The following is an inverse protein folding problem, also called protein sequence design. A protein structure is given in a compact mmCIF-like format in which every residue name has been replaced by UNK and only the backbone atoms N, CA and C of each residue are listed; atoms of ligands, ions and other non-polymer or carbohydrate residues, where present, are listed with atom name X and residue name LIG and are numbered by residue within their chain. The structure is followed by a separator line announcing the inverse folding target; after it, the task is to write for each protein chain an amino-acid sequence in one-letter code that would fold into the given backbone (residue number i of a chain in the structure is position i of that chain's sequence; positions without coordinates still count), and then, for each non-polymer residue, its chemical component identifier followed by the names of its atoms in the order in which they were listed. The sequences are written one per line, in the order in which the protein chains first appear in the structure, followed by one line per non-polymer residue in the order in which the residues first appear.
data_IF_363354612585
#
_entry.id   IF_363354612585
#
_cell.length_a   1.000
_cell.length_b   1.000
_cell.length_c   1.000
_cell.angle_alpha   90.00
_cell.angle_beta   90.00
_cell.angle_gamma   90.00
#
_symmetry.space_group_name_H-M   'P 1'
#
loop_
_entity.id
_entity.type
_entity.pdbx_description
1 polymer ?
#
# COMPACT_ATOMS: atom_id res chain seq x y z
N UNK A 1 -2.10 17.37 0.50
CA UNK A 1 -2.86 17.15 2.11
C UNK A 1 -1.34 16.40 2.79
N UNK A 2 -0.76 16.45 3.94
CA UNK A 2 0.15 15.81 4.13
C UNK A 2 -0.53 14.37 5.67
N UNK A 3 -1.36 13.52 4.89
CA UNK A 3 -1.74 12.43 5.17
C UNK A 3 -0.89 11.51 6.20
N UNK A 4 0.24 12.06 5.66
CA UNK A 4 1.67 10.94 6.42
C UNK A 4 1.64 11.53 7.75
N UNK A 5 1.69 12.86 7.41
CA UNK A 5 2.43 13.39 9.19
C UNK A 5 0.90 13.07 10.13
N UNK A 6 -0.52 13.04 9.40
CA UNK A 6 -1.41 12.51 10.53
C UNK A 6 -1.31 11.67 10.84
N UNK A 7 -1.28 10.56 10.04
CA UNK A 7 -1.23 8.86 10.37
C UNK A 7 -0.19 8.33 11.24
N UNK A 8 1.02 9.31 11.00
CA UNK A 8 2.37 9.48 12.37
C UNK A 8 1.53 9.75 13.73
N UNK A 9 1.15 11.15 13.69
CA UNK A 9 0.68 11.16 14.68
C UNK A 9 -0.11 10.61 15.79
N UNK A 10 -0.96 9.99 15.05
CA UNK A 10 -2.54 9.13 14.93
C UNK A 10 -1.53 7.60 15.93
N UNK A 11 -0.72 7.41 14.90
CA UNK A 11 -0.18 6.48 15.42
C UNK A 11 0.79 6.62 16.87
N UNK A 12 1.85 7.44 16.71
CA UNK A 12 2.20 8.25 17.72
C UNK A 12 1.61 7.91 19.08
N UNK A 13 -0.03 8.43 19.32
CA UNK A 13 -0.91 8.62 20.07
C UNK A 13 -1.23 7.42 20.95
N UNK A 14 -1.50 6.59 19.68
CA UNK A 14 -2.27 5.75 19.89
C UNK A 14 -0.87 4.72 21.00
N UNK A 15 0.27 4.49 20.39
CA UNK A 15 1.66 4.16 21.15
C UNK A 15 1.06 4.15 22.60
N UNK A 16 1.67 5.99 22.75
CA UNK A 16 1.53 6.74 23.60
C UNK A 16 0.74 6.42 24.69
N UNK A 17 -0.64 6.43 24.37
CA UNK A 17 -1.79 5.78 25.44
C UNK A 17 -1.70 4.19 25.32
N UNK A 18 -1.57 3.02 24.81
CA UNK A 18 -0.78 1.99 25.08
C UNK A 18 0.21 1.96 26.12
N UNK A 19 1.36 2.99 26.23
CA UNK A 19 2.73 2.75 27.21
C UNK A 19 1.86 3.18 28.59
N UNK A 20 1.21 4.13 28.21
CA UNK A 20 0.66 4.80 30.16
C UNK A 20 -0.26 3.55 30.26
N UNK A 21 -1.10 3.30 29.61
CA UNK A 21 -2.15 2.48 30.26
C UNK A 21 -1.33 0.90 30.72
N UNK A 22 -0.37 0.73 30.25
CA UNK A 22 0.43 -0.89 30.61
C UNK A 22 1.18 -0.22 31.76
N UNK A 23 1.90 0.90 31.86
CA UNK A 23 2.52 1.51 32.97
C UNK A 23 1.98 1.44 34.20
N UNK A 24 0.57 1.96 34.35
CA UNK A 24 -0.36 2.01 35.15
C UNK A 24 -1.28 0.35 35.52
N UNK A 25 -0.98 -0.82 34.96
CA UNK A 25 -0.60 -1.99 34.91
C UNK A 25 -2.33 -2.26 34.80
N UNK A 26 -3.09 -1.48 34.00
CA UNK A 26 -3.98 -1.58 33.18
C UNK A 26 -4.42 -3.16 32.23
N UNK A 27 -3.24 -2.59 31.43
CA UNK A 27 -3.32 -3.58 30.14
C UNK A 27 -1.69 -5.21 31.12
N UNK A 28 -2.02 -6.03 30.77
CA UNK A 28 -1.84 -7.16 31.01
C UNK A 28 -0.55 -7.55 29.31
N UNK A 29 -0.44 -6.45 28.78
CA UNK A 29 0.72 -7.03 27.47
C UNK A 29 2.38 -6.95 27.98
N UNK A 30 2.92 -7.92 26.64
CA UNK A 30 4.15 -7.71 27.03
C UNK A 30 4.86 -6.31 26.03
N UNK A 31 5.79 -6.03 26.36
CA UNK A 31 6.66 -5.42 25.22
C UNK A 31 6.48 -5.25 23.76
N UNK A 32 7.29 -6.82 23.77
CA UNK A 32 6.87 -7.42 22.81
C UNK A 32 5.78 -7.43 21.68
N UNK A 33 4.48 -7.20 22.19
CA UNK A 33 3.27 -7.13 21.42
C UNK A 33 2.58 -5.62 20.73
N UNK A 34 2.86 -4.80 21.96
CA UNK A 34 3.08 -3.51 21.53
C UNK A 34 4.22 -2.93 20.66
N UNK A 35 5.08 -3.80 20.27
CA UNK A 35 6.47 -3.33 19.50
C UNK A 35 6.03 -4.20 17.76
N UNK A 36 5.57 -5.43 18.19
CA UNK A 36 5.11 -6.17 17.36
C UNK A 36 3.83 -5.43 16.13
N UNK A 37 2.89 -4.59 17.24
CA UNK A 37 1.57 -3.99 16.03
C UNK A 37 2.18 -2.72 15.95
N UNK A 38 3.19 -2.34 16.51
CA UNK A 38 3.42 -0.84 15.76
C UNK A 38 4.15 -1.35 14.51
N UNK A 39 5.20 -2.44 14.39
CA UNK A 39 5.68 -2.73 13.70
C UNK A 39 4.82 -3.24 12.11
N UNK A 40 3.92 -3.97 12.66
CA UNK A 40 2.91 -3.95 11.43
C UNK A 40 2.17 -2.90 10.61
N UNK A 41 1.82 -2.08 11.90
CA UNK A 41 0.40 -1.03 11.27
C UNK A 41 1.83 0.15 10.84
N UNK A 42 3.07 0.56 11.02
CA UNK A 42 4.25 1.20 10.36
C UNK A 42 4.76 0.59 9.15
N UNK A 43 5.07 -0.91 9.06
CA UNK A 43 5.43 -1.28 7.86
C UNK A 43 4.35 -1.24 6.53
N UNK A 44 3.02 -1.66 7.17
CA UNK A 44 1.87 -1.86 6.09
C UNK A 44 2.12 -0.42 5.73
N UNK A 45 1.76 0.33 6.65
CA UNK A 45 1.34 1.99 5.77
C UNK A 45 2.50 2.57 5.11
N UNK A 46 4.03 2.14 5.25
CA UNK A 46 5.25 2.62 4.74
C UNK A 46 4.13 1.78 3.25
N UNK A 47 4.53 0.43 3.26
CA UNK A 47 4.52 -0.07 1.63
C UNK A 47 2.97 0.59 0.88
N UNK A 48 1.61 0.44 1.64
CA UNK A 48 0.35 1.63 1.46
C UNK A 48 1.04 2.41 0.97
N UNK A 49 1.76 3.56 1.27
CA UNK A 49 1.84 4.81 0.63
C UNK A 49 3.16 4.98 -0.16
N UNK A 50 3.82 3.93 -0.67
CA UNK A 50 4.59 3.85 -1.71
C UNK A 50 4.18 3.13 -2.83
N UNK A 51 3.32 2.01 -2.02
CA UNK A 51 2.92 1.09 -3.31
C UNK A 51 2.42 2.25 -4.87
N UNK A 52 3.55 1.42 -5.81
CA UNK A 52 3.38 2.20 -7.31
C UNK A 52 3.36 3.08 -7.77
N UNK A 53 4.92 3.94 -6.36
CA UNK A 53 5.57 4.97 -6.36
C UNK A 53 6.85 4.06 -6.60
N UNK A 54 7.79 4.73 -7.46
CA UNK A 54 9.32 4.36 -8.14
C UNK A 54 10.41 4.35 -6.94
N UNK A 55 9.58 4.18 -5.71
CA UNK A 55 10.46 4.13 -4.64
C UNK A 55 10.18 2.71 -3.94
N UNK A 56 11.14 1.72 -4.45
CA UNK A 56 11.31 0.57 -4.38
C UNK A 56 12.28 0.21 -2.80
N UNK A 57 12.80 0.56 -2.21
CA UNK A 57 13.59 0.73 -1.27
C UNK A 57 12.20 0.67 -0.16
N UNK A 58 11.74 1.78 -0.47
CA UNK A 58 10.66 2.04 0.90
C UNK A 58 9.56 0.57 0.73
N UNK A 59 9.28 0.18 -0.32
CA UNK A 59 8.74 -1.29 0.03
C UNK A 59 8.67 -2.26 0.32
N UNK A 60 10.82 -2.19 -0.08
CA UNK A 60 11.30 -3.27 0.22
C UNK A 60 11.54 -3.25 2.38
N UNK A 61 11.92 -1.88 2.90
CA UNK A 61 12.18 -1.68 4.22
C UNK A 61 10.68 -2.05 4.70
N UNK A 62 9.74 -1.43 4.08
CA UNK A 62 7.89 -1.89 4.99
C UNK A 62 7.78 -2.94 5.02
N UNK A 63 7.99 -3.49 4.23
CA UNK A 63 7.78 -4.73 3.74
C UNK A 63 8.40 -6.24 5.07
N UNK A 64 9.86 -5.67 5.18
CA UNK A 64 10.33 -6.08 6.35
C UNK A 64 10.06 -5.36 7.77
N UNK A 65 10.14 -4.83 7.66
CA UNK A 65 9.21 -4.11 8.83
C UNK A 65 7.87 -4.85 9.27
N UNK A 66 6.99 -4.88 8.56
CA UNK A 66 5.72 -5.44 8.74
C UNK A 66 6.04 -7.17 8.85
N UNK A 67 6.46 -7.54 8.42
CA UNK A 67 6.76 -9.44 8.46
C UNK A 67 7.62 -9.06 9.78
N UNK A 68 8.44 -8.75 10.39
CA UNK A 68 9.24 -8.75 11.82
C UNK A 68 8.33 -8.47 12.44
N UNK A 69 6.73 -7.48 12.29
CA UNK A 69 6.21 -7.02 13.51
C UNK A 69 5.07 -8.64 13.49
N UNK A 70 4.83 -9.21 12.57
CA UNK A 70 3.80 -10.25 12.28
C UNK A 70 5.05 -11.27 12.67
N UNK A 71 5.99 -11.96 12.46
CA UNK A 71 6.64 -13.40 12.88
C UNK A 71 6.90 -13.00 14.42
N UNK A 72 6.94 -11.41 15.14
CA UNK A 72 7.04 -11.37 16.57
C UNK A 72 5.83 -11.75 17.25
N UNK A 73 4.83 -11.24 16.55
CA UNK A 73 3.46 -11.43 17.23
C UNK A 73 2.84 -12.93 17.23
N UNK A 74 3.41 -14.06 16.18
CA UNK A 74 3.06 -14.82 16.11
C UNK A 74 4.00 -15.92 17.06
N UNK A 75 4.89 -15.62 17.28
CA UNK A 75 5.83 -15.91 18.23
C UNK A 75 5.32 -15.84 19.67
N UNK A 76 5.02 -14.90 20.16
CA UNK A 76 3.98 -14.34 21.32
C UNK A 76 3.60 -15.84 21.90
N UNK A 77 2.30 -15.34 20.63
CA UNK A 77 1.09 -16.17 20.52
C UNK A 77 0.73 -17.83 20.64
N UNK A 78 1.46 -18.10 19.99
CA UNK A 78 1.42 -19.66 19.19
C UNK A 78 2.85 -20.60 19.50
N UNK A 79 3.94 -20.09 20.43
CA UNK A 79 4.52 -21.18 20.50
C UNK A 79 5.50 -21.52 19.59
N UNK A 80 5.68 -21.30 18.26
CA UNK A 80 5.73 -21.62 17.30
C UNK A 80 7.00 -23.01 16.52
N UNK A 81 8.21 -22.48 17.68
CA UNK A 81 8.80 -23.22 17.91
C UNK A 81 10.34 -22.00 18.68
N UNK A 82 11.64 -22.51 19.06
CA UNK A 82 12.46 -21.75 19.46
C UNK A 82 12.73 -20.99 18.61
N UNK A 83 13.34 -19.76 19.19
CA UNK A 83 13.54 -18.56 17.64
C UNK A 83 14.81 -18.97 16.81
N UNK A 84 15.84 -19.38 17.88
CA UNK A 84 16.91 -20.01 17.30
C UNK A 84 16.98 -21.05 15.88
N UNK A 85 15.71 -21.92 15.72
CA UNK A 85 14.93 -23.08 14.88
C UNK A 85 14.35 -22.12 14.02
N UNK A 86 13.87 -20.97 14.32
CA UNK A 86 13.22 -20.13 13.29
C UNK A 86 14.13 -18.67 12.48
N UNK A 87 14.66 -18.48 13.06
CA UNK A 87 15.41 -17.45 12.39
C UNK A 87 15.90 -18.01 10.74
N UNK A 88 16.41 -18.73 10.42
CA UNK A 88 16.66 -18.78 9.34
C UNK A 88 15.41 -19.35 8.48
N UNK A 89 14.59 -20.08 8.59
CA UNK A 89 13.56 -20.38 7.60
C UNK A 89 12.59 -18.88 7.30
N UNK A 90 12.55 -18.25 8.58
CA UNK A 90 11.69 -16.45 8.55
C UNK A 90 12.71 -15.73 7.64
N UNK A 91 14.01 -15.53 7.67
CA UNK A 91 14.75 -14.84 6.80
C UNK A 91 14.42 -14.84 5.58
N UNK A 92 14.75 -16.36 4.94
CA UNK A 92 14.44 -16.90 4.07
C UNK A 92 13.30 -16.18 3.33
N UNK A 93 11.94 -16.87 4.15
CA UNK A 93 10.23 -16.33 4.12
C UNK A 93 10.27 -14.67 4.02
N UNK A 94 10.96 -14.26 4.58
CA UNK A 94 10.57 -12.81 4.66
C UNK A 94 11.67 -12.04 3.04
N UNK A 95 12.71 -12.55 2.83
CA UNK A 95 13.17 -12.41 1.49
C UNK A 95 12.41 -12.50 0.20
N UNK A 96 11.80 -13.89 0.50
CA UNK A 96 10.67 -14.24 -0.54
C UNK A 96 9.96 -13.64 -0.58
N UNK A 97 8.89 -12.92 0.13
CA UNK A 97 7.75 -11.83 0.49
C UNK A 97 8.38 -10.58 -0.07
N UNK A 98 9.25 -10.49 0.51
CA UNK A 98 9.88 -9.26 -0.41
C UNK A 98 10.09 -8.73 -1.62
N UNK A 99 10.75 -9.76 -1.90
CA UNK A 99 10.99 -9.53 -3.90
C UNK A 99 9.24 -10.09 -4.37
N UNK A 100 8.56 -11.24 -3.54
CA UNK A 100 7.11 -11.16 -4.35
C UNK A 100 6.44 -9.66 -4.40
N UNK A 101 6.74 -8.91 -2.97
CA UNK A 101 6.12 -7.26 -3.04
C UNK A 101 6.74 -6.65 -4.21
N UNK A 102 8.27 -6.38 -4.83
CA UNK A 102 8.31 -6.33 -6.14
C UNK A 102 8.51 -6.13 -6.98
N UNK A 103 7.46 -8.01 -7.17
CA UNK A 103 7.06 -7.95 -8.12
C UNK A 103 5.90 -7.94 -8.70
N UNK A 104 4.53 -7.40 -7.27
CA UNK A 104 3.69 -6.93 -7.19
C UNK A 104 3.92 -5.59 -8.18
N UNK A 105 4.99 -4.85 -7.51
CA UNK A 105 5.09 -3.50 -7.71
C UNK A 105 5.13 -3.20 -9.41
N UNK A 106 6.09 -4.16 -9.95
CA UNK A 106 6.50 -4.16 -11.23
C UNK A 106 6.74 -5.35 -11.64
N UNK A 107 5.38 -5.92 -12.39
CA UNK A 107 4.85 -7.72 -12.94
C UNK A 107 5.46 -7.79 -13.89
N UNK A 108 6.15 -6.58 -14.97
CA UNK A 108 6.63 -7.21 -16.04
C UNK A 108 8.08 -7.74 -15.68
N UNK A 109 8.55 -7.55 -14.90
CA UNK A 109 9.90 -8.47 -14.51
C UNK A 109 9.53 -9.88 -13.43
N UNK A 110 9.10 -10.98 -14.00
CA UNK A 110 8.63 -12.24 -14.09
C UNK A 110 10.29 -12.82 -13.19
N UNK A 111 11.12 -12.45 -13.60
CA UNK A 111 12.10 -12.55 -12.97
C UNK A 111 12.24 -12.81 -11.12
N UNK A 112 11.34 -11.93 -11.28
CA UNK A 112 11.12 -11.65 -9.44
C UNK A 112 10.18 -12.67 -9.04
N UNK A 113 9.32 -13.11 -10.01
CA UNK A 113 8.23 -14.16 -9.11
C UNK A 113 8.80 -15.55 -9.17
N UNK A 114 9.26 -15.77 -9.65
CA UNK A 114 10.41 -17.28 -9.75
C UNK A 114 11.17 -17.31 -8.71
N UNK A 115 12.13 -16.04 -8.20
CA UNK A 115 12.81 -15.61 -7.77
C UNK A 115 12.36 -16.05 -5.81
N UNK A 116 10.73 -15.27 -5.86
CA UNK A 116 10.17 -15.13 -4.79
C UNK A 116 9.45 -16.68 -4.47
N UNK A 117 9.20 -17.04 -5.36
CA UNK A 117 8.63 -18.43 -5.23
C UNK A 117 9.94 -19.66 -4.54
N UNK A 118 11.09 -19.50 -5.36
CA UNK A 118 11.87 -20.36 -4.73
C UNK A 118 12.46 -19.84 -3.31
N UNK A 119 12.29 -18.71 -2.92
CA UNK A 119 12.48 -18.54 -1.29
C UNK A 119 11.80 -18.63 -0.55
N UNK A 120 10.38 -18.41 -0.62
CA UNK A 120 9.13 -19.19 -0.20
C UNK A 120 9.55 -20.60 0.28
N UNK A 121 9.35 -21.03 -0.70
CA UNK A 121 9.61 -22.98 -0.68
C UNK A 121 10.68 -23.63 0.07
N UNK A 122 11.84 -23.01 0.02
CA UNK A 122 13.02 -23.00 0.72
C UNK A 122 12.65 -23.36 2.26
N UNK A 123 12.21 -22.62 2.88
CA UNK A 123 12.06 -22.43 4.13
C UNK A 123 10.85 -23.51 4.46
N UNK A 124 10.17 -23.99 3.82
CA UNK A 124 9.07 -24.67 3.69
C UNK A 124 9.63 -25.92 3.89
N UNK A 125 10.19 -26.30 3.30
CA UNK A 125 11.12 -27.84 2.80
C UNK A 125 12.29 -27.83 4.05
N UNK A 126 13.16 -27.18 5.20
CA UNK A 126 14.06 -26.82 5.52
C UNK A 126 13.25 -27.28 7.32
N UNK A 127 11.44 -26.18 7.35
CA UNK A 127 10.94 -27.19 8.27
C UNK A 127 10.33 -28.44 8.34
N UNK A 128 9.73 -28.90 7.08
CA UNK A 128 9.41 -30.44 6.58
C UNK A 128 10.34 -31.07 6.75
N UNK A 129 11.52 -30.99 6.69
CA UNK A 129 12.51 -31.54 6.76
C UNK A 129 13.51 -31.89 8.19
N UNK A 130 13.13 -31.35 9.14
CA UNK A 130 13.14 -30.91 10.77
C UNK A 130 12.19 -32.21 11.45
N UNK A 131 11.29 -32.28 10.87
CA UNK A 131 10.37 -33.37 11.56
C UNK A 131 9.23 -32.46 12.32
N UNK A 132 9.21 -30.81 12.26
CA UNK A 132 8.46 -29.80 13.00
C UNK A 132 7.38 -29.69 12.69
N UNK A 133 7.16 -29.77 11.09
CA UNK A 133 5.61 -29.17 10.72
C UNK A 133 5.44 -30.18 9.15
N UNK A 134 3.74 -30.92 10.39
CA UNK A 134 2.88 -31.27 9.37
C UNK A 134 2.00 -30.89 8.86
N UNK A 135 1.21 -30.90 7.55
CA UNK A 135 0.16 -30.14 7.15
C UNK A 135 -0.81 -30.13 8.48
N UNK A 136 -0.98 -30.89 8.94
CA UNK A 136 -2.17 -30.77 9.79
C UNK A 136 -1.97 -30.04 10.65
N UNK A 137 -0.84 -29.58 11.62
CA UNK A 137 0.24 -28.99 12.76
C UNK A 137 -0.42 -27.33 11.75
N UNK A 138 0.12 -26.79 10.99
CA UNK A 138 -0.01 -25.53 10.05
C UNK A 138 -1.14 -25.20 9.94
N UNK A 139 -2.29 -26.14 9.45
CA UNK A 139 -3.80 -25.98 9.74
C UNK A 139 -4.41 -25.60 10.79
N UNK A 140 -3.85 -26.59 11.76
CA UNK A 140 -4.61 -26.19 13.12
C UNK A 140 -4.09 -24.52 13.66
N UNK A 141 -2.60 -24.55 13.18
CA UNK A 141 -2.46 -23.27 13.64
C UNK A 141 -2.92 -21.90 13.13
N UNK A 142 -3.19 -22.27 11.38
CA UNK A 142 -3.96 -20.96 10.51
C UNK A 142 -5.08 -20.93 11.14
N UNK A 143 -6.08 -22.22 11.61
CA UNK A 143 -7.20 -21.89 12.30
C UNK A 143 -7.18 -21.14 13.44
N UNK A 144 -6.09 -21.63 14.46
CA UNK A 144 -5.79 -20.82 15.85
C UNK A 144 -6.35 -19.49 15.81
N UNK A 145 -5.06 -19.09 14.81
CA UNK A 145 -4.75 -17.70 14.30
C UNK A 145 -5.95 -17.15 13.82
N UNK A 146 -7.30 -17.80 12.81
CA UNK A 146 -7.76 -17.45 12.22
C UNK A 146 -8.90 -17.42 12.69
N UNK A 147 -9.58 -17.94 13.76
CA UNK A 147 -10.34 -18.04 15.16
C UNK A 147 -9.84 -17.08 15.67
N UNK A 148 -8.94 -16.70 16.29
CA UNK A 148 -8.77 -15.20 17.42
C UNK A 148 -8.59 -13.92 16.71
N UNK A 149 -8.28 -13.96 15.40
CA UNK A 149 -8.25 -12.80 14.75
C UNK A 149 -9.52 -12.43 13.53
N UNK A 150 -10.38 -13.28 13.51
CA UNK A 150 -11.63 -13.02 12.74
C UNK A 150 -12.34 -12.23 12.68
N UNK A 151 -12.72 -11.60 13.89
CA UNK A 151 -13.47 -10.44 14.00
C UNK A 151 -12.49 -8.81 13.99
N UNK A 152 -11.21 -9.05 13.68
CA UNK A 152 -10.73 -7.70 13.22
C UNK A 152 -10.57 -8.17 11.78
N UNK A 153 -10.41 -9.32 10.82
CA UNK A 153 -10.43 -9.60 9.57
C UNK A 153 -11.77 -9.23 9.74
N UNK A 154 -12.64 -9.26 10.11
CA UNK A 154 -14.51 -8.81 9.73
C UNK A 154 -14.24 -7.25 9.69
N UNK A 155 -13.76 -6.46 10.77
CA UNK A 155 -13.44 -5.26 10.80
C UNK A 155 -12.90 -4.59 9.56
N UNK A 156 -11.82 -5.32 9.49
CA UNK A 156 -11.15 -4.95 8.13
C UNK A 156 -11.46 -4.46 6.83
N UNK A 157 -12.21 -5.99 6.76
CA UNK A 157 -12.91 -5.87 5.86
C UNK A 157 -14.57 -4.67 5.01
N UNK A 158 -14.80 -5.17 6.07
CA UNK A 158 -16.22 -4.12 6.09
C UNK A 158 -15.80 -2.15 5.89
N UNK A 159 -14.69 -1.70 6.69
CA UNK A 159 -13.98 -0.81 6.45
C UNK A 159 -13.60 -0.70 4.58
N UNK A 160 -12.97 -1.57 4.63
CA UNK A 160 -12.27 -1.45 2.88
C UNK A 160 -13.63 -1.30 2.04
N UNK A 161 -14.79 -2.30 2.50
CA UNK A 161 -16.25 -2.25 1.44
C UNK A 161 -16.36 -0.95 1.61
N UNK A 162 -16.63 -0.29 2.71
CA UNK A 162 -17.26 1.21 3.19
C UNK A 162 -16.54 2.57 2.61
N UNK A 163 -14.82 1.96 2.27
CA UNK A 163 -14.33 3.25 1.61
C UNK A 163 -14.35 3.00 0.15
N UNK A 164 -14.61 1.42 0.01
CA UNK A 164 -14.88 1.45 -1.63
C UNK A 164 -16.37 2.10 -1.81
N UNK A 165 -17.20 1.83 -1.28
CA UNK A 165 -18.83 2.48 -1.11
C UNK A 165 -18.86 3.89 -1.39
N UNK A 166 -18.37 4.71 -0.45
CA UNK A 166 -17.53 6.18 -0.29
C UNK A 166 -17.30 6.56 -1.76
N UNK A 167 -16.23 5.81 -2.33
CA UNK A 167 -15.85 6.51 -3.35
C UNK A 167 -16.25 6.27 -4.53
N UNK A 168 -17.35 5.46 -4.61
CA UNK A 168 -18.52 5.13 -6.04
C UNK A 168 -18.99 6.36 -6.00
N UNK A 169 -19.92 6.55 -4.73
CA UNK A 169 -21.05 8.08 -4.76
C UNK A 169 -20.62 9.11 -5.00
N UNK A 170 -18.98 9.46 -4.54
CA UNK A 170 -18.29 10.51 -4.80
C UNK A 170 -18.23 10.82 -6.49
N UNK A 171 -17.98 9.93 -7.40
CA UNK A 171 -18.14 9.67 -8.69
C UNK A 171 -19.12 9.77 -9.26
N UNK A 172 -20.39 9.19 -8.88
CA UNK A 172 -21.78 9.46 -9.41
C UNK A 172 -22.26 11.11 -9.33
N UNK A 173 -21.83 11.86 -8.16
CA UNK A 173 -21.97 13.17 -8.26
C UNK A 173 -21.47 13.77 -8.96
N UNK A 174 -20.03 13.61 -8.96
CA UNK A 174 -19.13 14.60 -10.26
C UNK A 174 -19.32 14.49 -11.46
N UNK A 175 -20.33 13.09 -11.78
CA UNK A 175 -20.62 13.13 -13.27
C UNK A 175 -21.61 13.69 -13.48
N UNK A 176 -22.85 13.77 -12.12
CA UNK A 176 -23.94 14.29 -12.28
C UNK A 176 -24.03 16.18 -12.47
N UNK A 177 -23.26 16.59 -12.29
CA UNK A 177 -22.69 17.92 -11.88
C UNK A 177 -21.91 18.37 -13.35
N UNK A 178 -21.01 17.24 -13.91
CA UNK A 178 -19.99 17.41 -14.56
C UNK A 178 -21.28 17.85 -16.12
N UNK A 179 -22.30 17.08 -15.94
CA UNK A 179 -23.65 16.90 -17.06
C UNK A 179 -24.72 18.13 -16.76
N UNK A 180 -24.40 19.21 -15.82
CA UNK A 180 -25.47 19.95 -15.56
C UNK A 180 -24.79 21.23 -16.03
N UNK A 181 -23.31 21.63 -15.59
CA UNK A 181 -22.30 22.16 -16.29
C UNK A 181 -22.21 22.54 -18.08
N UNK A 182 -22.43 21.53 -18.07
CA UNK A 182 -22.42 21.48 -20.11
C UNK A 182 -23.49 21.74 -20.85
N UNK A 183 -24.65 21.23 -19.94
CA UNK A 183 -26.07 21.76 -20.35
C UNK A 183 -26.70 22.92 -20.28
N UNK A 184 -26.09 23.66 -19.61
CA UNK A 184 -26.29 25.88 -20.06
C UNK A 184 -25.24 26.05 -20.93
N UNK A 185 -25.24 25.88 -22.96
CA UNK A 185 -25.27 26.97 -22.82
C UNK A 185 -25.39 28.05 -23.05
N UNK A 186 -24.46 29.38 -22.86
CA UNK A 186 -25.45 30.30 -22.79
C UNK A 186 -26.11 30.78 -23.28
N UNK A 187 -27.44 30.99 -23.55
CA UNK A 187 -28.19 31.55 -24.41
C UNK A 187 -27.65 31.90 -25.75
N UNK A 188 -26.94 31.58 -27.13
CA UNK A 188 -26.69 32.26 -28.18
C UNK A 188 -27.42 33.93 -28.28
N UNK A 189 -27.59 35.08 -28.04
CA UNK A 189 -27.88 36.55 -28.44
C UNK A 189 -27.34 36.08 -29.64
N UNK A 190 -28.78 35.57 -30.26
CA UNK A 190 -28.58 36.19 -31.91
C UNK A 190 -28.25 37.51 -32.26
N UNK A 191 -27.03 37.30 -32.69
CA UNK A 191 -26.49 38.94 -32.76
C UNK A 191 -27.13 39.28 -33.89
N UNK A 192 -28.21 39.93 -34.80
CA UNK A 192 -28.81 40.26 -36.31
C UNK A 192 -27.63 40.32 -36.92
N UNK A 193 -27.65 39.84 -38.18
CA UNK A 193 -27.02 40.01 -39.28
C UNK A 193 -26.35 41.56 -39.69
N UNK A 194 -25.12 41.98 -39.47
CA UNK A 194 -25.07 43.59 -39.61
C UNK A 194 -24.92 43.47 -41.65
N UNK A 195 -25.05 44.11 -42.27
CA UNK A 195 -25.18 44.27 -43.93
C UNK A 195 -24.01 43.71 -44.64
N UNK A 196 -24.08 43.29 -46.08
CA UNK A 196 -23.28 43.05 -47.01
C UNK A 196 -22.55 44.14 -47.34
N UNK A 197 -21.14 44.33 -46.82
CA UNK A 197 -20.21 45.95 -46.62
C UNK A 197 -18.96 45.70 -46.59
N UNK A 198 -18.29 45.76 -47.86
CA UNK A 198 -17.25 46.02 -48.74
C UNK A 198 -15.64 44.96 -48.11
N UNK A 199 -15.16 45.09 -49.96
CA UNK A 199 -13.89 44.09 -49.51
C UNK A 199 -12.93 45.00 -49.60
N UNK A 200 -11.52 45.07 -48.67
CA UNK A 200 -10.08 44.56 -48.95
C UNK A 200 -8.94 44.48 -47.50
N UNK A 201 -8.59 43.28 -48.55
CA UNK A 201 -6.94 43.15 -47.96
C UNK A 201 -6.94 43.43 -46.52
N UNK A 202 -6.00 42.56 -46.48
CA UNK A 202 -4.90 42.23 -45.66
C UNK A 202 -4.08 40.78 -45.08
N UNK A 203 -3.39 40.58 -46.19
CA UNK A 203 -2.03 39.24 -45.42
C UNK A 203 -1.43 40.32 -44.57
N UNK A 204 -1.15 39.15 -43.47
CA UNK A 204 0.15 39.31 -43.13
C UNK A 204 0.40 37.72 -42.53
N UNK A 205 1.03 37.40 -43.23
CA UNK A 205 2.06 36.36 -43.12
C UNK A 205 3.26 36.52 -42.03
N UNK A 206 3.50 36.19 -40.71
CA UNK A 206 4.60 36.16 -40.43
C UNK A 206 5.30 34.75 -39.69
N UNK A 207 6.13 34.95 -40.91
CA UNK A 207 6.86 33.35 -40.99
C UNK A 207 8.09 33.74 -39.55
N UNK A 208 7.96 33.00 -38.60
CA UNK A 208 9.08 33.14 -37.62
C UNK A 208 9.82 31.96 -37.73
N UNK A 209 10.48 31.76 -38.30
CA UNK A 209 12.07 31.23 -38.39
C UNK A 209 13.03 31.41 -37.68
N UNK A 210 14.34 30.94 -37.24
CA UNK A 210 15.11 30.91 -36.38
C UNK A 210 14.92 31.27 -34.79
N UNK A 211 16.44 30.31 -34.60
CA UNK A 211 17.30 29.73 -34.38
C UNK A 211 17.86 29.30 -32.90
N UNK A 212 19.08 28.42 -33.35
CA UNK A 212 19.73 27.63 -32.16
C UNK A 212 19.22 26.14 -31.78
N UNK A 213 20.18 25.12 -32.15
CA UNK A 213 21.65 24.91 -32.86
C UNK A 213 22.06 24.91 -31.56
N UNK A 214 22.77 24.05 -31.34
CA UNK A 214 24.48 23.88 -30.48
C UNK A 214 24.35 23.84 -29.37
N UNK A 215 24.27 22.72 -28.61
CA UNK A 215 25.66 22.33 -27.83
C UNK A 215 25.04 20.40 -27.13
N UNK A 216 25.52 20.40 -27.30
CA UNK A 216 27.13 19.15 -27.33
C UNK A 216 26.81 18.34 -25.91
N UNK A 217 26.76 17.39 -25.95
CA UNK A 217 28.12 16.37 -25.74
C UNK A 217 29.25 16.57 -24.36
N UNK A 218 28.67 15.75 -23.75
CA UNK A 218 29.29 15.01 -22.55
C UNK A 218 28.34 13.81 -21.85
#
# INVERSE_FOLDING_TARGET
MNYLKEFAIYVGLMFAITMILKFFGVLNITFTFIFSFLFIVIGLATVYFRFGKKDKPAIVIGTIIFLLGVLNNLNEHFFLMSMSQLYLPASLYIIGIVVLMLYIDEPKKVSYLFLSLFFISVPFFILSNRGGIRFDSIMAAALMVFSKYWLILLLAVISILFLVFQNSVKQEEKKENGERENGIKPFEIFESDPEPGDKTTGRIHVDIADENDIRKEE
#
